data_IF_708765623054
#
_entry.id   IF_708765623054
#
_cell.length_a   1.000
_cell.length_b   1.000
_cell.length_c   1.000
_cell.angle_alpha   90.00
_cell.angle_beta   90.00
_cell.angle_gamma   90.00
#
_symmetry.space_group_name_H-M   'P 1'
#
loop_
_entity.id
_entity.type
_entity.pdbx_description
1 polymer ?
#
# COMPACT_ATOMS: atom_id res chain seq x y z
N UNK A 1 -23.55 15.79 -36.84
CA UNK A 1 -22.88 14.70 -36.32
C UNK A 1 -21.43 14.53 -36.00
N UNK A 2 -20.62 15.58 -36.01
CA UNK A 2 -19.29 15.39 -35.71
C UNK A 2 -18.51 16.10 -33.90
N UNK A 3 -19.97 16.71 -33.62
CA UNK A 3 -19.55 17.37 -32.30
C UNK A 3 -20.10 16.26 -31.09
N UNK A 4 -20.74 15.02 -31.34
CA UNK A 4 -20.96 13.95 -30.27
C UNK A 4 -19.73 13.10 -30.83
N UNK A 5 -18.52 13.13 -31.33
CA UNK A 5 -17.65 12.28 -31.34
C UNK A 5 -16.44 12.66 -30.79
N UNK A 6 -16.55 14.08 -30.95
CA UNK A 6 -15.38 14.72 -30.30
C UNK A 6 -15.74 14.60 -28.52
N UNK A 7 -16.74 14.62 -28.16
CA UNK A 7 -17.25 14.05 -26.21
C UNK A 7 -16.68 12.93 -26.17
N UNK A 8 -16.69 12.13 -27.19
CA UNK A 8 -16.58 10.69 -26.90
C UNK A 8 -15.00 10.48 -27.40
N UNK A 9 -14.20 11.04 -28.02
CA UNK A 9 -13.12 10.83 -27.78
C UNK A 9 -12.14 11.54 -27.25
N UNK A 10 -12.46 12.73 -26.42
CA UNK A 10 -12.24 13.09 -25.19
C UNK A 10 -12.24 12.35 -24.00
N UNK A 11 -13.48 11.92 -23.80
CA UNK A 11 -13.75 10.67 -22.93
C UNK A 11 -12.73 9.28 -22.92
N UNK A 12 -12.78 9.03 -24.23
CA UNK A 12 -11.56 7.75 -24.30
C UNK A 12 -10.28 8.56 -24.17
N UNK A 13 -9.61 9.62 -24.77
CA UNK A 13 -8.08 9.98 -24.22
C UNK A 13 -7.98 10.40 -22.61
N UNK A 14 -9.52 10.58 -21.97
CA UNK A 14 -9.59 11.09 -20.82
C UNK A 14 -9.13 9.65 -19.64
N UNK A 15 -9.89 8.91 -20.22
CA UNK A 15 -9.71 7.30 -19.78
C UNK A 15 -8.81 6.67 -19.73
N UNK A 16 -8.10 6.78 -21.11
CA UNK A 16 -6.56 6.53 -21.39
C UNK A 16 -5.35 7.14 -20.77
N UNK A 17 -5.83 8.01 -20.65
CA UNK A 17 -4.53 9.13 -19.70
C UNK A 17 -4.64 8.41 -18.15
N UNK A 18 -6.17 8.08 -17.84
CA UNK A 18 -6.09 7.80 -16.38
C UNK A 18 -5.57 6.70 -16.26
N UNK A 19 -5.30 5.79 -17.32
CA UNK A 19 -4.54 4.26 -17.57
C UNK A 19 -3.56 4.66 -17.18
N UNK A 20 -3.19 5.40 -18.15
CA UNK A 20 -1.64 5.57 -18.19
C UNK A 20 -0.76 6.34 -17.16
N UNK A 21 -1.50 7.03 -16.01
CA UNK A 21 -0.92 7.50 -15.09
C UNK A 21 -1.15 6.80 -14.05
N UNK A 22 -2.64 5.86 -14.01
CA UNK A 22 -2.37 5.08 -12.57
C UNK A 22 -1.04 3.88 -13.28
N UNK A 23 -0.76 3.11 -14.49
CA UNK A 23 0.18 2.30 -15.02
C UNK A 23 2.19 2.86 -14.33
N UNK A 24 2.01 4.25 -14.37
CA UNK A 24 2.98 5.13 -14.08
C UNK A 24 3.17 4.56 -12.70
N UNK A 25 1.88 5.21 -12.08
CA UNK A 25 2.00 5.35 -10.73
C UNK A 25 2.42 3.80 -9.78
N UNK A 26 1.70 2.53 -10.04
CA UNK A 26 1.94 1.29 -9.74
C UNK A 26 3.82 0.90 -10.04
N UNK A 27 3.90 1.17 -11.17
CA UNK A 27 5.80 0.72 -11.97
C UNK A 27 6.83 2.13 -11.01
N UNK A 28 6.30 3.16 -10.50
CA UNK A 28 6.93 3.57 -10.29
C UNK A 28 7.22 3.48 -8.50
N UNK A 29 5.79 3.41 -7.83
CA UNK A 29 5.95 2.26 -6.44
C UNK A 29 6.48 0.59 -6.41
N UNK A 30 6.44 0.19 -7.83
CA UNK A 30 7.27 -1.05 -7.44
C UNK A 30 8.58 -0.54 -7.76
N UNK A 31 9.56 0.43 -8.30
CA UNK A 31 10.87 0.84 -8.30
C UNK A 31 10.95 1.47 -7.05
N UNK A 32 10.48 2.41 -6.08
CA UNK A 32 10.61 2.99 -4.67
C UNK A 32 11.12 1.90 -4.08
N UNK A 33 9.98 1.40 -3.92
CA UNK A 33 9.62 -0.05 -2.68
C UNK A 33 10.83 -1.25 -2.94
N UNK A 34 11.43 -1.41 -3.83
CA UNK A 34 11.94 -2.81 -4.25
C UNK A 34 13.95 -2.37 -4.16
N UNK A 35 14.08 -0.69 -5.04
CA UNK A 35 15.43 -1.11 -5.00
C UNK A 35 15.79 0.34 -4.68
N UNK A 36 15.05 1.48 -3.43
CA UNK A 36 15.37 2.75 -2.73
C UNK A 36 15.68 2.06 -1.03
N UNK A 37 17.15 2.56 -1.06
CA UNK A 37 17.74 2.39 0.32
C UNK A 37 16.83 2.73 1.38
N UNK A 38 17.39 1.72 2.08
CA UNK A 38 16.47 2.15 3.79
C UNK A 38 17.02 3.31 4.69
N UNK A 39 16.53 4.11 4.35
CA UNK A 39 16.59 4.98 5.80
C UNK A 39 15.36 5.21 6.70
N UNK A 40 15.38 5.07 7.80
CA UNK A 40 14.09 5.11 8.65
C UNK A 40 13.28 6.24 8.39
N UNK A 41 12.07 6.38 7.66
CA UNK A 41 11.57 7.14 7.42
C UNK A 41 9.89 6.80 8.87
N UNK A 42 10.28 7.57 9.43
CA UNK A 42 9.42 8.11 10.24
C UNK A 42 7.65 7.95 10.19
N UNK A 43 6.80 7.29 11.20
CA UNK A 43 5.80 7.55 10.72
C UNK A 43 4.95 8.27 10.62
N UNK A 44 5.31 9.47 11.46
CA UNK A 44 5.17 10.76 11.08
C UNK A 44 5.14 11.28 9.62
N UNK A 45 5.71 11.39 9.06
CA UNK A 45 6.48 11.62 8.22
C UNK A 45 5.82 11.14 6.67
N UNK A 46 5.36 9.66 7.29
CA UNK A 46 4.64 9.07 6.01
C UNK A 46 2.73 9.66 5.95
N UNK A 47 2.18 9.78 7.03
CA UNK A 47 1.34 10.40 7.24
C UNK A 47 1.14 11.86 6.84
N UNK A 48 1.94 12.57 6.80
CA UNK A 48 2.42 13.91 6.50
C UNK A 48 2.57 14.12 5.01
N UNK A 49 3.27 13.01 4.54
CA UNK A 49 3.70 13.12 3.07
C UNK A 49 2.77 12.70 2.15
N UNK A 50 1.92 11.54 2.84
CA UNK A 50 0.56 11.31 2.14
C UNK A 50 -0.57 12.19 2.37
N UNK A 51 -0.61 12.93 3.28
CA UNK A 51 -1.29 14.49 2.94
C UNK A 51 -0.76 15.74 2.11
N UNK A 52 0.49 15.78 2.31
CA UNK A 52 1.18 16.44 1.32
C UNK A 52 0.88 16.17 -0.31
N UNK A 53 0.91 14.78 -0.43
CA UNK A 53 0.66 14.40 -1.81
C UNK A 53 -0.89 14.57 -2.11
N UNK A 54 -1.99 14.38 -1.05
CA UNK A 54 -3.27 14.66 -1.25
C UNK A 54 -3.59 16.32 -1.68
N UNK A 55 -2.93 16.95 -0.80
CA UNK A 55 -3.13 18.00 -0.74
C UNK A 55 -2.28 19.08 -2.67
N UNK A 56 -1.25 18.56 -2.69
CA UNK A 56 -0.69 18.47 -4.47
C UNK A 56 -1.62 18.17 -5.59
N UNK A 57 -2.11 17.23 -5.28
CA UNK A 57 -2.81 16.98 -6.19
C UNK A 57 -4.39 17.63 -6.39
N UNK A 58 -4.79 18.23 -5.53
CA UNK A 58 -5.75 19.24 -5.26
C UNK A 58 -5.23 19.99 -5.90
N UNK A 59 -4.55 20.28 -5.47
CA UNK A 59 -4.11 22.19 -5.90
C UNK A 59 -3.59 21.86 -7.42
N UNK A 60 -2.99 20.83 -7.84
CA UNK A 60 -2.59 20.11 -9.47
C UNK A 60 -4.02 20.50 -10.35
N UNK A 61 -4.92 20.10 -9.77
CA UNK A 61 -6.25 20.29 -10.39
C UNK A 61 -7.55 21.24 -10.55
N UNK A 62 -7.05 22.14 -9.31
CA UNK A 62 -7.65 23.73 -8.83
C UNK A 62 -9.23 23.06 -8.32
N UNK A 63 -8.82 22.19 -7.05
CA UNK A 63 -10.49 21.59 -6.97
C UNK A 63 -10.86 22.59 -5.89
N UNK A 64 -11.92 23.21 -6.36
CA UNK A 64 -12.43 24.18 -5.14
C UNK A 64 -12.67 23.14 -3.82
N UNK A 65 -13.28 23.80 -2.65
CA UNK A 65 -14.03 23.41 -1.31
C UNK A 65 -14.58 22.17 -1.52
N UNK A 66 -15.73 22.33 -2.23
CA UNK A 66 -16.34 21.55 -2.33
C UNK A 66 -16.25 19.80 -3.29
N UNK A 67 -15.10 19.99 -4.26
CA UNK A 67 -14.89 19.44 -4.76
C UNK A 67 -13.71 18.29 -3.70
N UNK A 68 -12.97 19.09 -3.24
CA UNK A 68 -11.96 18.60 -2.05
C UNK A 68 -12.32 17.72 -1.34
N UNK A 69 -13.61 17.80 -0.59
CA UNK A 69 -14.34 17.34 0.34
C UNK A 69 -15.41 16.01 -0.01
N UNK A 70 -15.76 16.03 -1.72
CA UNK A 70 -16.04 14.58 -2.12
C UNK A 70 -14.95 13.93 -2.23
N UNK A 71 -13.24 14.25 -2.98
CA UNK A 71 -12.36 13.42 -3.43
C UNK A 71 -12.08 12.93 -1.55
N UNK A 72 -11.77 13.58 -0.84
CA UNK A 72 -11.25 13.12 1.03
C UNK A 72 -12.53 12.21 1.22
N UNK A 73 -13.75 12.34 1.17
CA UNK A 73 -14.90 11.22 1.49
C UNK A 73 -14.83 9.66 0.34
N UNK A 74 -14.07 9.87 -0.57
CA UNK A 74 -14.21 8.92 -1.55
C UNK A 74 -12.85 8.02 -1.54
N UNK A 75 -11.73 9.08 -0.70
CA UNK A 75 -10.88 8.32 -0.60
C UNK A 75 -10.65 7.69 0.80
N UNK A 76 -11.76 8.25 1.82
CA UNK A 76 -11.86 7.65 2.72
C UNK A 76 -12.49 6.28 3.00
N UNK A 77 -13.99 6.24 1.96
CA UNK A 77 -14.42 5.10 1.85
C UNK A 77 -13.45 4.03 1.01
N UNK A 78 -12.86 4.31 0.16
CA UNK A 78 -12.17 3.60 -0.86
C UNK A 78 -10.94 2.76 0.81
N UNK A 79 -10.42 3.86 1.69
CA UNK A 79 -9.93 3.37 2.89
C UNK A 79 -10.08 1.99 3.30
N UNK A 80 -11.49 2.04 3.80
CA UNK A 80 -12.32 1.15 4.61
C UNK A 80 -12.32 0.41 4.13
N UNK A 81 -12.83 0.18 2.34
CA UNK A 81 -12.91 -1.10 1.85
C UNK A 81 -11.82 -2.05 1.76
N UNK A 82 -10.54 -1.33 1.23
CA UNK A 82 -8.94 -2.16 1.54
C UNK A 82 -9.04 -2.52 2.69
N UNK A 83 -9.45 -1.99 3.60
CA UNK A 83 -8.82 -2.41 5.07
C UNK A 83 -9.87 -3.49 5.01
N UNK A 84 -11.26 -3.84 5.31
CA UNK A 84 -12.25 -4.91 5.00
C UNK A 84 -11.60 -6.34 4.17
N UNK A 85 -11.42 -6.20 2.87
CA UNK A 85 -10.82 -6.76 2.20
C UNK A 85 -9.38 -7.21 3.02
N UNK A 86 -8.26 -6.76 3.08
CA UNK A 86 -7.20 -7.04 3.72
C UNK A 86 -7.67 -7.88 5.28
N UNK A 87 -8.64 -7.76 6.59
CA UNK A 87 -9.12 -8.45 6.72
C UNK A 87 -9.64 -10.08 6.46
N UNK A 88 -10.27 -10.07 5.69
CA UNK A 88 -10.91 -11.01 4.84
C UNK A 88 -9.76 -11.81 3.64
N UNK A 89 -8.53 -11.31 3.33
CA UNK A 89 -7.86 -12.03 2.69
C UNK A 89 -6.61 -12.39 3.57
N UNK A 90 -6.21 -11.68 5.02
CA UNK A 90 -5.53 -11.97 5.78
C UNK A 90 -4.80 -13.50 6.10
N UNK A 91 -6.27 -13.87 6.69
CA UNK A 91 -6.13 -15.46 7.11
C UNK A 91 -5.93 -16.12 5.78
N UNK A 92 -6.11 -16.23 4.95
CA UNK A 92 -6.13 -16.60 3.77
C UNK A 92 -4.68 -16.99 3.30
N UNK A 93 -4.01 -15.98 3.07
CA UNK A 93 -2.73 -15.45 2.83
C UNK A 93 -1.88 -16.50 4.27
N UNK A 94 -2.01 -16.33 5.67
CA UNK A 94 -1.56 -16.90 6.23
C UNK A 94 -1.60 -18.38 6.80
N UNK A 95 -2.55 -19.03 6.37
CA UNK A 95 -2.66 -20.37 5.81
C UNK A 95 -2.42 -21.13 4.54
N UNK A 96 -1.90 -20.09 3.79
CA UNK A 96 -1.01 -20.71 2.23
C UNK A 96 0.76 -21.00 3.44
N UNK A 97 1.06 -19.65 3.65
CA UNK A 97 2.27 -19.51 4.04
C UNK A 97 2.61 -21.01 5.27
N UNK A 98 1.65 -20.86 6.38
CA UNK A 98 1.55 -22.05 6.88
C UNK A 98 1.77 -23.35 6.88
N UNK A 99 1.15 -23.52 5.31
CA UNK A 99 0.79 -25.13 4.80
C UNK A 99 2.18 -25.27 3.98
N UNK A 100 2.81 -23.92 3.42
CA UNK A 100 4.34 -24.05 2.91
C UNK A 100 5.39 -23.90 4.03
N UNK A 101 5.61 -23.62 5.03
CA UNK A 101 6.38 -23.64 6.22
C UNK A 101 6.54 -25.59 6.76
N UNK A 102 5.07 -25.56 6.75
CA UNK A 102 5.22 -27.09 7.32
C UNK A 102 5.64 -28.62 5.95
N UNK A 103 5.36 -28.25 4.72
CA UNK A 103 5.93 -28.67 3.45
C UNK A 103 7.03 -28.44 3.40
N UNK A 104 7.84 -27.50 3.11
CA UNK A 104 9.46 -27.09 3.70
C UNK A 104 10.06 -27.69 5.26
N UNK A 105 9.40 -27.64 5.83
CA UNK A 105 10.04 -28.52 7.18
C UNK A 105 9.89 -30.05 7.13
N UNK A 106 9.08 -30.65 6.82
CA UNK A 106 8.86 -31.81 6.72
C UNK A 106 10.22 -32.47 5.37
N UNK A 107 10.70 -31.69 4.31
CA UNK A 107 12.19 -32.63 3.43
C UNK A 107 13.23 -32.07 4.30
N UNK A 108 13.15 -31.32 5.47
CA UNK A 108 14.69 -30.99 6.16
C UNK A 108 14.96 -32.01 7.07
N UNK A 109 16.69 -32.39 6.95
CA UNK A 109 16.79 -32.97 8.29
C UNK A 109 16.55 -32.20 9.94
N UNK A 110 16.77 -32.89 10.50
CA UNK A 110 16.69 -32.03 12.31
C UNK A 110 17.65 -31.24 12.83
N UNK A 111 18.64 -31.36 12.02
CA UNK A 111 19.77 -29.99 12.12
C UNK A 111 19.74 -28.50 11.54
N UNK A 112 18.65 -29.42 10.29
CA UNK A 112 18.72 -27.84 8.87
C UNK A 112 16.96 -27.44 9.52
N UNK A 113 16.23 -28.25 10.05
CA UNK A 113 14.74 -27.65 10.98
C UNK A 113 14.86 -26.48 12.19
N UNK A 114 16.82 -26.89 12.82
CA UNK A 114 16.57 -26.31 13.91
C UNK A 114 17.25 -24.50 13.02
N UNK A 115 17.96 -24.91 12.45
CA UNK A 115 18.48 -23.81 10.87
C UNK A 115 17.03 -22.43 11.00
N UNK A 116 16.65 -23.16 10.17
CA UNK A 116 14.84 -22.87 9.47
C UNK A 116 14.09 -22.24 10.67
N UNK A 117 13.90 -22.77 11.77
CA UNK A 117 13.22 -22.31 12.79
C UNK A 117 13.47 -20.52 13.34
N UNK A 118 14.91 -20.46 13.57
CA UNK A 118 15.87 -19.69 13.90
C UNK A 118 15.69 -18.55 12.73
N UNK A 119 16.13 -19.35 12.01
CA UNK A 119 15.59 -17.88 10.71
C UNK A 119 14.52 -17.19 10.57
N UNK A 120 13.20 -18.18 10.77
CA UNK A 120 11.98 -17.24 10.64
C UNK A 120 11.57 -16.93 12.09
N UNK A 121 12.13 -17.23 13.45
CA UNK A 121 11.85 -16.32 14.52
C UNK A 121 12.52 -14.91 14.35
N UNK A 122 13.93 -14.75 13.58
CA UNK A 122 14.52 -13.77 13.38
C UNK A 122 13.71 -12.42 12.61
N UNK A 123 13.27 -13.19 11.52
CA UNK A 123 12.40 -12.25 10.76
C UNK A 123 10.92 -11.84 11.04
N UNK A 124 10.78 -13.14 11.92
CA UNK A 124 8.77 -13.01 12.70
C UNK A 124 9.38 -11.45 13.77
N UNK A 125 10.29 -11.75 14.46
CA UNK A 125 10.57 -10.66 15.27
C UNK A 125 10.78 -9.14 14.94
N UNK A 126 11.78 -9.28 13.44
CA UNK A 126 11.76 -8.05 12.46
C UNK A 126 10.82 -7.26 12.24
N UNK A 127 9.37 -7.97 11.89
CA UNK A 127 8.22 -7.56 11.73
C UNK A 127 7.30 -7.29 13.03
N UNK A 128 7.23 -7.67 14.03
CA UNK A 128 6.44 -7.38 15.05
C UNK A 128 7.07 -5.87 15.95
N UNK A 129 8.77 -5.73 15.73
CA UNK A 129 9.56 -5.00 15.93
C UNK A 129 8.74 -3.11 15.00
N UNK A 130 8.81 -3.32 13.76
CA UNK A 130 8.29 -2.42 12.98
C UNK A 130 7.09 -2.56 13.55
N UNK A 131 6.01 -2.76 13.77
CA UNK A 131 4.68 -2.76 14.32
C UNK A 131 4.14 -2.11 15.44
N UNK A 132 5.41 -2.65 16.26
CA UNK A 132 5.11 -1.87 17.81
C UNK A 132 5.58 -0.44 17.57
N UNK A 133 6.65 -0.01 16.83
CA UNK A 133 7.54 0.64 17.32
C UNK A 133 6.54 2.14 15.99
N UNK A 134 5.49 1.63 15.43
CA UNK A 134 4.17 2.42 14.64
C UNK A 134 3.42 2.99 15.53
N UNK A 135 2.71 1.41 16.97
CA UNK A 135 2.06 1.91 17.52
C UNK A 135 2.26 3.13 18.70
N UNK A 136 3.56 3.30 19.17
CA UNK A 136 4.28 3.50 20.59
C UNK A 136 4.28 5.44 19.51
N UNK A 137 4.69 5.52 18.45
CA UNK A 137 4.52 6.67 18.23
C UNK A 137 3.13 7.04 17.91
N UNK A 138 2.01 6.61 17.65
CA UNK A 138 0.43 6.73 18.18
C UNK A 138 0.13 7.15 18.95
N UNK A 139 0.64 6.98 20.16
CA UNK A 139 0.15 6.85 21.30
C UNK A 139 0.86 8.06 21.99
N UNK A 140 1.95 9.10 21.43
CA UNK A 140 2.60 10.21 21.88
C UNK A 140 2.22 11.57 20.92
N UNK A 141 0.95 12.30 21.52
CA UNK A 141 0.77 13.02 20.26
C UNK A 141 1.59 14.58 21.27
N UNK A 142 2.46 15.11 20.43
CA UNK A 142 2.90 16.43 20.87
C UNK A 142 2.52 17.36 20.70
#
# INVERSE_FOLDING_TARGET
MIARSLKAKILVFAVFFIGIATGILIANFYQTRVTGTREAVNTGDRAQRAQRDVNKFHDYLGLNEEQRQQVNKILEETRNEFQKLRKETHPRFQAIEEASRTKIRAILTSEQRQKYDEFRRTRDQRFKDRGRDSDRDRKTPN
#
